data_IF_203636940318
#
_entry.id   IF_203636940318
#
_cell.length_a   1.000
_cell.length_b   1.000
_cell.length_c   1.000
_cell.angle_alpha   90.00
_cell.angle_beta   90.00
_cell.angle_gamma   90.00
#
_symmetry.space_group_name_H-M   'P 1'
#
loop_
_entity.id
_entity.type
_entity.pdbx_description
1 polymer ?
#
# COMPACT_ATOMS: atom_id res chain seq x y z
N UNK A 1 -8.73 16.31 16.50
CA UNK A 1 -7.87 15.35 16.11
C UNK A 1 -7.25 14.72 15.11
N UNK A 2 -6.69 14.80 14.22
CA UNK A 2 -6.16 13.97 13.05
C UNK A 2 -5.90 12.61 13.17
N UNK A 3 -7.14 11.88 12.96
CA UNK A 3 -7.35 10.79 12.81
C UNK A 3 -6.57 10.08 11.63
N UNK A 4 -4.67 9.86 11.38
CA UNK A 4 -4.87 9.00 10.36
C UNK A 4 -5.03 7.86 11.05
N UNK A 5 -5.79 7.58 9.89
CA UNK A 5 -6.15 5.70 10.09
C UNK A 5 -5.81 4.56 10.42
N UNK A 6 -5.76 4.12 11.40
CA UNK A 6 -4.78 3.37 12.58
C UNK A 6 -4.92 1.77 11.66
N UNK A 7 -4.86 1.57 10.39
CA UNK A 7 -5.05 0.00 10.03
C UNK A 7 -4.03 -0.84 10.82
N UNK A 8 -4.98 -1.41 11.71
CA UNK A 8 -3.73 -2.49 12.23
C UNK A 8 -4.73 -4.10 11.75
N UNK A 9 -5.39 -3.80 10.88
CA UNK A 9 -6.46 -5.39 10.45
C UNK A 9 -6.09 -5.73 8.77
N UNK A 10 -5.40 -6.86 7.99
CA UNK A 10 -5.54 -7.25 7.20
C UNK A 10 -6.75 -7.17 6.48
N UNK A 11 -6.60 -6.16 5.35
CA UNK A 11 -7.90 -5.57 4.32
C UNK A 11 -7.74 -6.49 3.35
N UNK A 12 -8.72 -7.14 2.43
CA UNK A 12 -8.77 -6.97 0.64
C UNK A 12 -10.53 -6.39 0.20
N UNK A 13 -9.58 -5.57 0.00
CA UNK A 13 -10.61 -4.19 -0.63
C UNK A 13 -10.21 -4.08 -1.95
N UNK A 14 -11.50 -3.60 -2.83
CA UNK A 14 -11.28 -3.05 -3.69
C UNK A 14 -10.13 -4.12 -5.20
N UNK A 15 -10.41 -5.07 -5.16
CA UNK A 15 -8.64 -5.85 -5.50
C UNK A 15 -8.38 -5.79 -6.90
N UNK A 16 -9.74 -5.35 -7.39
CA UNK A 16 -9.71 -5.01 -9.29
C UNK A 16 -9.98 -3.72 -9.45
N UNK A 17 -10.13 -2.50 -8.70
CA UNK A 17 -10.21 -1.09 -9.19
C UNK A 17 -9.22 -0.69 -8.62
N UNK A 18 -8.85 0.66 -8.98
CA UNK A 18 -7.32 1.52 -8.25
C UNK A 18 -8.02 2.31 -7.33
N UNK A 19 -8.94 2.06 -6.30
CA UNK A 19 -8.74 2.09 -4.76
C UNK A 19 -8.57 1.01 -3.91
N UNK A 20 -7.68 -0.16 -4.53
CA UNK A 20 -6.99 -1.30 -3.75
C UNK A 20 -6.92 -1.09 -2.27
N UNK A 21 -7.50 -1.69 -1.33
CA UNK A 21 -6.61 -1.85 -0.47
C UNK A 21 -6.32 -3.53 0.10
N UNK A 22 -4.82 -3.56 -0.11
CA UNK A 22 -4.89 -5.13 0.46
C UNK A 22 -3.71 -5.09 1.53
N UNK A 23 -3.66 -5.72 2.33
CA UNK A 23 -2.79 -6.34 3.62
C UNK A 23 -3.01 -4.72 4.69
N UNK A 24 -2.22 -4.40 5.19
CA UNK A 24 -2.21 -2.92 5.52
C UNK A 24 -1.13 -1.75 5.26
N UNK A 25 -0.57 -2.38 4.06
CA UNK A 25 0.53 -0.87 3.49
C UNK A 25 0.10 -0.96 1.71
N UNK A 26 -0.72 -2.72 1.13
CA UNK A 26 -0.87 -1.90 -0.25
C UNK A 26 -1.91 -1.24 -0.27
N UNK A 27 -1.87 0.34 -0.87
CA UNK A 27 -2.94 0.90 -1.36
C UNK A 27 -2.23 2.27 -1.54
N UNK A 28 -3.24 3.09 -2.25
CA UNK A 28 -3.09 4.65 -2.40
C UNK A 28 -3.52 5.42 -1.33
N UNK A 29 -2.26 6.31 -0.79
CA UNK A 29 -2.72 6.91 0.74
C UNK A 29 -3.13 6.24 1.96
N UNK A 30 -2.14 4.93 1.44
CA UNK A 30 -3.10 3.49 2.06
C UNK A 30 -1.43 3.02 2.96
N UNK A 31 -1.44 2.80 4.39
CA UNK A 31 -0.22 2.23 5.07
C UNK A 31 0.00 1.97 6.17
N UNK A 32 -0.15 1.28 6.91
CA UNK A 32 -0.22 1.04 8.24
C UNK A 32 0.96 1.32 9.39
N UNK A 33 0.57 1.04 10.62
CA UNK A 33 0.94 1.45 11.71
C UNK A 33 2.68 1.41 11.65
N UNK A 34 3.21 2.06 12.09
CA UNK A 34 4.42 1.52 13.05
C UNK A 34 4.97 0.28 13.54
N UNK A 35 5.87 -0.65 13.28
CA UNK A 35 5.87 -2.06 14.24
C UNK A 35 5.07 -3.56 14.23
N UNK A 36 3.60 -2.58 13.37
CA UNK A 36 2.82 -3.96 12.75
C UNK A 36 3.59 -4.71 10.89
N UNK A 37 3.50 -6.15 11.28
CA UNK A 37 3.91 -6.96 10.62
C UNK A 37 2.83 -6.99 9.31
N UNK A 38 3.26 -7.38 8.35
CA UNK A 38 2.49 -7.53 7.11
C UNK A 38 1.53 -9.03 7.29
N UNK A 39 0.36 -8.69 6.59
CA UNK A 39 0.00 -9.57 5.98
C UNK A 39 0.59 -10.93 5.65
N UNK A 40 1.39 -10.52 4.80
CA UNK A 40 1.66 -11.87 3.42
C UNK A 40 2.83 -11.34 2.90
N UNK A 41 3.74 -12.14 2.03
CA UNK A 41 4.66 -11.53 1.40
C UNK A 41 4.31 -10.78 0.49
N UNK A 42 3.68 -10.13 -0.43
CA UNK A 42 3.34 -9.12 -0.94
C UNK A 42 2.69 -7.86 0.05
N UNK A 43 2.13 -7.85 0.79
CA UNK A 43 2.17 -6.68 1.99
C UNK A 43 3.82 -6.41 2.58
N UNK A 44 4.58 -7.13 2.77
CA UNK A 44 5.81 -7.06 3.31
C UNK A 44 6.48 -6.37 1.93
N UNK A 45 6.30 -6.68 0.74
CA UNK A 45 6.79 -5.57 -0.43
C UNK A 45 5.93 -4.10 -0.66
N UNK A 46 4.64 -3.50 -0.21
CA UNK A 46 3.81 -2.63 0.07
C UNK A 46 4.72 -1.83 0.96
N UNK A 47 5.61 -2.24 2.64
CA UNK A 47 6.11 -2.07 3.54
C UNK A 47 7.11 -1.39 2.70
N UNK A 48 8.09 -2.09 2.19
CA UNK A 48 9.86 -1.45 1.52
C UNK A 48 9.59 -0.53 0.56
N UNK A 49 8.06 -0.66 -0.28
CA UNK A 49 7.97 0.56 -1.05
C UNK A 49 7.67 1.99 -0.44
N UNK A 50 6.77 1.63 0.39
CA UNK A 50 6.45 2.78 1.44
C UNK A 50 7.45 3.66 2.17
N UNK A 51 8.56 2.74 2.87
CA UNK A 51 9.74 3.02 3.16
C UNK A 51 11.08 4.06 2.18
N UNK A 52 10.58 3.36 1.05
CA UNK A 52 11.90 3.94 -0.17
C UNK A 52 11.35 4.73 -0.92
N UNK A 53 9.71 5.06 -1.23
CA UNK A 53 8.83 6.43 -1.20
C UNK A 53 9.31 7.68 -0.40
N UNK A 54 8.91 7.14 1.58
CA UNK A 54 8.96 8.12 2.26
C UNK A 54 10.98 8.93 2.16
N UNK A 55 11.57 8.15 1.82
CA UNK A 55 13.22 8.29 1.55
C UNK A 55 13.06 9.30 0.04
N UNK A 56 12.39 8.92 -0.39
CA UNK A 56 12.65 10.32 -1.87
C UNK A 56 12.23 11.38 -2.08
N UNK A 57 11.61 12.06 -1.36
CA UNK A 57 10.72 12.94 -1.29
C UNK A 57 9.26 13.06 -2.23
N UNK A 58 8.24 13.03 -1.41
CA UNK A 58 6.79 12.79 -1.82
C UNK A 58 5.96 13.19 -3.06
N UNK A 59 6.50 13.59 -3.56
CA UNK A 59 6.02 14.79 -5.14
C UNK A 59 5.84 13.19 -5.73
N UNK A 60 6.15 12.06 -5.83
CA UNK A 60 5.84 11.06 -6.66
C UNK A 60 5.60 9.96 -6.03
N UNK A 61 4.98 9.87 -4.58
CA UNK A 61 4.15 9.37 -4.19
C UNK A 61 2.84 8.75 -4.88
N UNK A 62 2.49 9.86 -5.50
CA UNK A 62 1.05 9.26 -6.67
C UNK A 62 1.03 8.16 -7.76
N UNK A 63 2.37 8.78 -8.48
CA UNK A 63 2.73 7.91 -9.18
C UNK A 63 3.28 6.51 -8.83
N UNK A 64 4.41 6.18 -8.14
CA UNK A 64 4.88 5.56 -7.37
C UNK A 64 4.11 4.14 -6.85
N UNK A 65 2.92 4.34 -5.77
CA UNK A 65 2.04 3.54 -5.67
C UNK A 65 1.03 3.21 -6.08
N UNK A 66 0.99 4.24 -7.55
CA UNK A 66 0.41 3.23 -8.79
C UNK A 66 0.98 2.45 -10.16
N UNK A 67 2.38 2.72 -9.90
CA UNK A 67 3.05 1.58 -10.38
C UNK A 67 2.98 -0.07 -9.39
N UNK A 68 3.03 0.44 -8.27
CA UNK A 68 2.67 -0.97 -8.10
C UNK A 68 1.23 -1.52 -7.75
N UNK A 69 0.28 -0.51 -7.47
CA UNK A 69 -1.60 -0.93 -7.37
C UNK A 69 -1.95 -1.56 -9.18
N UNK A 70 -1.20 -0.96 -10.23
CA UNK A 70 -1.31 -1.40 -11.16
C UNK A 70 -0.24 -2.51 -12.11
N UNK A 71 0.79 -2.28 -11.77
CA UNK A 71 2.08 -3.42 -12.04
C UNK A 71 1.39 -4.55 -11.48
N UNK A 72 1.33 -4.69 -10.59
CA UNK A 72 1.25 -6.26 -9.12
C UNK A 72 -0.64 -6.34 -9.38
N UNK A 73 -0.99 -5.80 -9.09
CA UNK A 73 -2.52 -5.94 -9.02
C UNK A 73 -3.93 -6.06 -10.23
N UNK A 74 -3.26 -4.99 -11.39
CA UNK A 74 -4.00 -4.78 -12.50
C UNK A 74 -3.57 -5.34 -13.48
N UNK A 75 -2.39 -5.82 -13.39
CA UNK A 75 -1.96 -6.73 -14.86
C UNK A 75 -1.52 -7.88 -14.89
N UNK A 76 -1.37 -8.27 -13.45
CA UNK A 76 -0.94 -9.90 -12.77
C UNK A 76 -2.45 -10.79 -12.48
N UNK A 77 -3.67 -9.79 -12.57
CA UNK A 77 -4.59 -10.59 -12.98
C UNK A 77 -5.09 -11.04 -14.46
N UNK A 78 -3.86 -11.45 -14.65
CA UNK A 78 -3.86 -13.20 -15.96
C UNK A 78 -2.95 -13.83 -15.81
#
# INVERSE_FOLDING_TARGET
TKSAAEHRTCESSFCSVPLLRYGKYCGLLYSGCPGEKPCDGLDACCIYHDKCVQAKNSESYFYTSLFIVFKHFTLNHI
#
